data_IF_689445088638
#
_entry.id   IF_689445088638
#
_cell.length_a   1.000
_cell.length_b   1.000
_cell.length_c   1.000
_cell.angle_alpha   90.00
_cell.angle_beta   90.00
_cell.angle_gamma   90.00
#
_symmetry.space_group_name_H-M   'P 1'
#
loop_
_entity.id
_entity.type
_entity.pdbx_description
1 polymer ?
#
# COMPACT_ATOMS: atom_id res chain seq x y z
N UNK A 1 -5.54 1.01 -7.99
CA UNK A 1 -5.71 2.45 -8.31
C UNK A 1 -4.59 2.76 -7.54
N UNK A 2 -3.79 3.34 -8.33
CA UNK A 2 -2.41 4.31 -7.40
C UNK A 2 -3.41 5.60 -7.51
N UNK A 3 -4.43 5.77 -5.85
CA UNK A 3 -5.40 7.42 -6.19
C UNK A 3 -4.13 8.56 -6.32
N UNK A 4 -3.03 8.58 -6.71
CA UNK A 4 -2.33 9.51 -6.99
C UNK A 4 -1.56 9.63 -8.59
N UNK A 5 -1.86 8.61 -9.12
CA UNK A 5 -1.83 8.68 -10.69
C UNK A 5 -3.15 8.37 -11.72
N UNK A 6 -3.54 9.33 -12.06
CA UNK A 6 -4.06 9.78 -13.01
C UNK A 6 -3.05 9.51 -14.27
N UNK A 7 -2.59 8.03 -14.77
CA UNK A 7 -2.45 7.64 -16.39
C UNK A 7 -3.31 7.90 -17.27
N UNK A 8 -2.97 8.74 -18.36
CA UNK A 8 -3.84 9.40 -19.16
C UNK A 8 -4.36 8.02 -20.10
N UNK A 9 -5.86 8.31 -20.12
CA UNK A 9 -6.60 7.13 -20.43
C UNK A 9 -7.92 7.27 -19.87
N UNK A 10 -8.37 7.92 -18.98
CA UNK A 10 -10.01 7.56 -18.98
C UNK A 10 -10.64 8.96 -17.71
N UNK A 11 -10.74 10.34 -19.00
CA UNK A 11 -11.30 11.62 -18.62
C UNK A 11 -12.51 11.68 -18.08
N UNK A 12 -12.54 12.44 -16.71
CA UNK A 12 -13.65 13.10 -15.92
C UNK A 12 -14.71 11.99 -15.36
N UNK A 13 -14.21 10.83 -14.70
CA UNK A 13 -14.81 10.16 -13.39
C UNK A 13 -14.45 10.36 -12.34
N UNK A 14 -14.53 11.57 -11.75
CA UNK A 14 -14.33 12.25 -10.07
C UNK A 14 -15.08 11.14 -9.28
N UNK A 15 -13.84 10.11 -8.79
CA UNK A 15 -14.50 8.71 -7.90
C UNK A 15 -15.01 9.76 -6.91
N UNK A 16 -16.06 9.80 -6.79
CA UNK A 16 -17.08 10.38 -5.42
C UNK A 16 -17.12 9.28 -4.48
N UNK A 17 -16.10 9.72 -3.38
CA UNK A 17 -16.22 8.61 -2.51
C UNK A 17 -17.52 9.15 -1.63
N UNK A 18 -17.88 7.89 -0.67
CA UNK A 18 -19.10 8.72 -0.24
C UNK A 18 -18.78 8.33 1.29
N UNK A 19 -19.08 8.77 2.06
CA UNK A 19 -19.11 9.53 3.85
C UNK A 19 -19.04 8.10 4.35
N UNK A 20 -20.08 7.20 4.01
CA UNK A 20 -19.67 5.63 4.44
C UNK A 20 -18.87 4.49 3.96
N UNK A 21 -17.53 4.62 2.79
CA UNK A 21 -17.03 4.52 2.39
C UNK A 21 -15.40 4.73 3.33
N UNK A 22 -15.86 6.47 3.43
CA UNK A 22 -14.61 7.03 4.70
C UNK A 22 -14.60 6.80 5.87
N UNK A 23 -16.08 6.45 6.13
CA UNK A 23 -16.27 6.03 7.88
C UNK A 23 -15.37 4.31 7.71
N UNK A 24 -15.61 3.51 6.50
CA UNK A 24 -15.46 2.20 6.38
C UNK A 24 -13.87 2.07 6.63
N UNK A 25 -12.86 3.21 5.45
CA UNK A 25 -11.61 3.19 5.39
C UNK A 25 -11.23 3.68 7.01
N UNK A 26 -11.90 4.74 7.38
CA UNK A 26 -11.00 5.14 8.93
C UNK A 26 -11.41 4.19 10.07
N UNK A 27 -12.10 3.68 9.67
CA UNK A 27 -12.73 2.21 10.41
C UNK A 27 -11.61 0.89 10.31
N UNK A 28 -11.04 0.84 9.27
CA UNK A 28 -10.10 -0.15 8.92
C UNK A 28 -8.81 0.42 9.33
N UNK A 29 -8.82 1.34 9.03
CA UNK A 29 -7.49 2.13 9.20
C UNK A 29 -6.50 2.30 10.84
N UNK A 30 -7.94 2.14 11.62
CA UNK A 30 -8.11 2.28 13.59
C UNK A 30 -7.84 0.93 13.45
N UNK A 31 -8.63 -0.12 13.31
CA UNK A 31 -8.05 -1.46 13.22
C UNK A 31 -6.57 -2.00 13.05
N UNK A 32 -5.81 -1.56 11.33
CA UNK A 32 -5.05 -1.78 11.52
C UNK A 32 -3.82 -1.24 12.52
N UNK A 33 -3.84 -0.17 12.78
CA UNK A 33 -3.38 0.47 13.65
C UNK A 33 -3.09 0.28 15.24
N UNK A 34 -4.18 -0.76 16.25
CA UNK A 34 -4.54 -1.36 17.13
C UNK A 34 -3.70 -2.36 16.56
N UNK A 35 -4.07 -3.68 15.23
CA UNK A 35 -3.02 -4.98 14.89
C UNK A 35 -1.57 -4.47 15.20
N UNK A 36 -0.86 -3.63 14.25
CA UNK A 36 0.48 -2.98 14.43
C UNK A 36 0.72 -2.61 16.22
N UNK A 37 0.12 -2.29 16.32
CA UNK A 37 0.21 -1.75 18.79
C UNK A 37 0.69 -2.54 19.03
N UNK A 38 -0.75 -3.86 18.76
CA UNK A 38 -0.63 -4.73 19.43
C UNK A 38 0.13 -6.08 19.80
N UNK A 39 1.41 -6.12 18.12
CA UNK A 39 2.19 -7.40 17.36
C UNK A 39 2.96 -6.84 17.93
N UNK A 40 3.59 -5.45 18.12
CA UNK A 40 5.22 -4.89 17.91
C UNK A 40 5.01 -3.99 19.27
N UNK A 41 4.20 -4.39 20.11
CA UNK A 41 4.03 -3.22 21.81
C UNK A 41 4.17 -2.39 21.63
N UNK A 42 3.21 -1.42 20.76
CA UNK A 42 3.73 -0.08 20.79
C UNK A 42 2.47 0.83 21.46
N UNK A 43 3.15 2.20 22.64
CA UNK A 43 2.16 2.68 22.84
C UNK A 43 1.75 4.22 22.09
N UNK A 44 2.77 4.43 21.19
CA UNK A 44 1.90 5.06 20.08
C UNK A 44 2.91 4.93 18.91
N UNK A 45 1.75 5.20 18.24
CA UNK A 45 1.87 5.02 16.36
C UNK A 45 1.02 5.48 15.31
N UNK A 46 1.20 6.37 14.64
CA UNK A 46 0.61 7.46 13.64
C UNK A 46 1.04 6.25 11.99
N UNK A 47 -0.89 7.03 11.55
CA UNK A 47 -1.03 5.80 10.45
C UNK A 47 -0.37 7.35 9.43
N UNK A 48 0.37 6.86 8.49
CA UNK A 48 1.09 7.46 7.22
C UNK A 48 0.77 7.77 6.21
N UNK A 49 0.91 8.88 5.48
CA UNK A 49 1.45 8.84 3.88
C UNK A 49 2.71 8.82 3.16
N UNK A 50 2.06 8.23 1.58
CA UNK A 50 0.94 7.92 1.12
C UNK A 50 0.49 6.44 1.34
N UNK A 51 -1.11 5.75 1.13
CA UNK A 51 -1.41 4.78 1.59
C UNK A 51 -1.94 4.53 -0.26
N UNK A 52 -2.22 2.96 -0.57
CA UNK A 52 -2.44 2.59 -1.73
C UNK A 52 -3.38 1.51 -1.99
N UNK A 53 -4.35 1.88 -2.96
CA UNK A 53 -5.34 0.30 -3.14
C UNK A 53 -4.70 -0.15 -4.02
N UNK A 54 -3.70 -0.55 -4.29
CA UNK A 54 -2.75 -1.47 -5.85
C UNK A 54 -3.90 -1.98 -6.00
N UNK A 55 -4.09 -2.27 -7.77
CA UNK A 55 -4.50 -3.29 -8.54
C UNK A 55 -3.27 -3.35 -9.62
N UNK A 56 -2.61 -4.53 -9.05
CA UNK A 56 -2.00 -5.27 -10.56
C UNK A 56 -2.29 -6.55 -11.53
N UNK A 57 -2.59 -6.04 -13.11
CA UNK A 57 -2.99 -6.87 -13.47
C UNK A 57 -1.95 -7.78 -14.54
N UNK A 58 -1.98 -9.06 -14.20
CA UNK A 58 -1.39 -9.98 -14.92
C UNK A 58 -1.43 -9.64 -16.53
N UNK A 59 -0.53 -9.15 -17.50
CA UNK A 59 -0.96 -9.31 -18.74
C UNK A 59 0.59 -9.04 -19.51
N UNK A 60 0.53 -10.01 -20.21
CA UNK A 60 1.61 -10.24 -21.21
C UNK A 60 1.91 -9.17 -22.18
N UNK A 61 1.01 -8.69 -22.57
CA UNK A 61 1.19 -6.76 -23.29
C UNK A 61 1.14 -5.75 -22.60
N UNK A 62 1.55 -5.67 -21.25
CA UNK A 62 1.84 -4.73 -20.56
C UNK A 62 3.21 -4.42 -20.21
N UNK A 63 3.94 -3.23 -20.53
CA UNK A 63 5.33 -2.83 -20.04
C UNK A 63 5.68 -2.34 -19.28
N UNK A 64 6.27 -1.66 -18.41
CA UNK A 64 6.50 -0.95 -17.72
C UNK A 64 7.18 0.72 -18.90
N UNK A 65 6.71 1.83 -18.37
CA UNK A 65 6.76 3.24 -19.10
C UNK A 65 8.26 3.31 -18.60
N UNK A 66 8.15 3.46 -17.25
CA UNK A 66 9.25 4.20 -16.40
C UNK A 66 9.86 3.25 -15.70
N UNK A 67 10.85 3.63 -15.02
CA UNK A 67 11.35 3.02 -14.13
C UNK A 67 10.41 2.30 -12.50
N UNK A 68 9.86 3.70 -12.63
CA UNK A 68 8.95 3.50 -11.13
C UNK A 68 7.53 2.63 -11.61
N UNK A 69 7.27 1.79 -12.95
CA UNK A 69 6.25 1.35 -13.08
C UNK A 69 7.00 -0.16 -12.77
N UNK A 70 8.13 -0.58 -12.35
CA UNK A 70 9.15 -1.71 -12.23
C UNK A 70 8.96 -1.86 -10.52
N UNK A 71 7.34 -2.32 -10.20
CA UNK A 71 7.34 -2.62 -8.66
C UNK A 71 7.42 -3.79 -8.29
N UNK A 72 8.88 -4.60 -9.17
CA UNK A 72 9.26 -6.15 -8.75
C UNK A 72 10.85 -5.99 -8.25
N UNK A 73 10.93 -5.02 -7.84
CA UNK A 73 12.39 -4.97 -7.72
C UNK A 73 12.99 -5.14 -6.24
N UNK A 74 13.38 -5.68 -5.61
CA UNK A 74 13.55 -5.67 -3.70
C UNK A 74 13.88 -4.48 -3.40
N UNK A 75 13.70 -4.01 -2.55
CA UNK A 75 13.70 -3.02 -1.61
C UNK A 75 13.72 -2.84 -0.19
N UNK A 76 13.94 -2.23 0.78
CA UNK A 76 13.72 -1.22 1.94
C UNK A 76 12.38 -0.42 2.18
N UNK A 77 11.45 -0.64 2.48
CA UNK A 77 10.48 0.51 2.47
C UNK A 77 10.66 2.14 3.00
N UNK A 78 11.62 1.60 4.23
CA UNK A 78 12.21 3.27 4.83
C UNK A 78 13.36 3.56 4.00
N UNK A 79 13.65 2.94 2.95
CA UNK A 79 14.78 3.43 1.74
C UNK A 79 14.19 4.56 0.88
N UNK A 80 12.65 3.66 0.43
CA UNK A 80 12.12 4.97 -0.04
C UNK A 80 11.13 5.92 0.72
N UNK A 81 10.95 5.96 1.86
CA UNK A 81 9.99 6.55 2.56
C UNK A 81 10.48 7.09 3.97
N UNK A 82 11.63 8.31 4.46
CA UNK A 82 12.29 8.08 5.67
C UNK A 82 11.31 8.05 6.98
N UNK A 83 10.33 7.97 7.22
CA UNK A 83 8.94 8.67 8.48
C UNK A 83 8.68 6.98 8.35
N UNK A 84 8.91 6.01 7.54
CA UNK A 84 7.93 4.50 7.81
C UNK A 84 9.01 3.89 8.67
N UNK A 85 8.09 3.56 9.62
CA UNK A 85 8.51 2.61 11.02
C UNK A 85 8.11 0.99 10.63
N UNK A 86 6.85 1.26 10.27
CA UNK A 86 6.11 -0.07 10.30
C UNK A 86 4.90 -0.32 8.79
N UNK A 87 5.55 -1.28 8.37
CA UNK A 87 4.87 -1.60 7.16
C UNK A 87 3.93 -2.89 7.17
N UNK A 88 2.60 -2.40 6.47
CA UNK A 88 1.38 -3.26 6.20
C UNK A 88 0.96 -3.44 4.70
N UNK A 89 0.28 -4.96 4.45
CA UNK A 89 -0.48 -5.27 3.38
C UNK A 89 -1.57 -6.45 3.88
N UNK A 90 -2.61 -5.38 3.33
CA UNK A 90 -3.90 -6.35 3.31
C UNK A 90 -4.65 -6.80 1.79
N UNK A 91 -4.41 -8.06 1.78
CA UNK A 91 -4.60 -8.67 0.43
C UNK A 91 -6.17 -9.21 0.42
N UNK A 92 -6.78 -8.24 -0.75
CA UNK A 92 -8.32 -8.19 -0.99
C UNK A 92 -8.63 -9.32 -2.38
N UNK A 93 -7.20 -10.26 -2.45
CA UNK A 93 -7.17 -11.13 -3.57
C UNK A 93 -6.60 -12.45 -2.99
N UNK A 94 -7.20 -13.47 -4.08
CA UNK A 94 -6.32 -14.86 -3.79
C UNK A 94 -5.77 -15.70 -4.09
N UNK A 95 -4.72 -15.69 -4.02
CA UNK A 95 -3.71 -15.87 -5.06
C UNK A 95 -4.14 -17.84 -5.62
N UNK A 96 -3.87 -18.05 -6.79
CA UNK A 96 -3.93 -19.46 -7.55
C UNK A 96 -5.73 -19.42 -8.13
N UNK A 97 -6.47 -18.21 -6.93
CA UNK A 97 -7.82 -18.01 -7.70
C UNK A 97 -8.13 -17.01 -8.21
N UNK A 98 -7.88 -15.63 -8.13
CA UNK A 98 -8.06 -14.34 -8.56
C UNK A 98 -6.99 -13.96 -9.86
N UNK A 99 -5.58 -14.49 -9.64
CA UNK A 99 -4.17 -14.30 -10.09
C UNK A 99 -3.26 -14.96 -9.82
N UNK A 100 -2.33 -15.22 -10.99
CA UNK A 100 -1.11 -15.94 -10.32
C UNK A 100 0.51 -15.04 -10.57
N UNK A 101 1.29 -15.48 -10.29
CA UNK A 101 2.62 -14.44 -9.71
C UNK A 101 2.14 -13.67 -8.65
N UNK A 102 3.29 -12.71 -8.59
CA UNK A 102 2.16 -11.33 -7.32
C UNK A 102 2.71 -12.10 -6.00
N UNK A 103 3.17 -12.93 -5.47
CA UNK A 103 3.88 -13.19 -4.43
C UNK A 103 4.62 -11.93 -3.42
N UNK A 104 4.26 -11.82 -2.11
CA UNK A 104 5.76 -11.16 -1.74
C UNK A 104 7.08 -12.13 -1.27
N UNK A 105 8.10 -11.95 -1.46
CA UNK A 105 8.96 -12.36 -1.29
C UNK A 105 10.28 -11.31 -0.47
N UNK A 106 10.69 -12.05 0.46
CA UNK A 106 11.92 -11.15 1.50
C UNK A 106 13.03 -12.05 1.57
N UNK A 107 13.69 -11.50 1.83
CA UNK A 107 15.37 -11.56 1.68
C UNK A 107 16.07 -11.53 2.85
N UNK A 108 17.07 -11.75 3.28
CA UNK A 108 18.18 -11.81 4.18
C UNK A 108 19.10 -10.41 3.84
N UNK A 109 18.81 -9.86 2.35
CA UNK A 109 19.75 -8.92 1.84
C UNK A 109 19.25 -8.63 0.77
N UNK A 110 19.24 -6.83 0.38
CA UNK A 110 19.01 -6.37 -0.99
C UNK A 110 19.95 -7.06 -2.44
N UNK A 111 20.97 -8.31 -1.66
CA UNK A 111 21.48 -8.95 -3.32
C UNK A 111 20.65 -9.96 -3.41
N UNK A 112 19.67 -10.16 -2.91
CA UNK A 112 18.94 -11.51 -3.92
C UNK A 112 19.51 -12.39 -3.81
N UNK A 113 20.46 -13.28 -2.93
CA UNK A 113 21.43 -13.92 -3.24
C UNK A 113 20.53 -16.07 -2.75
N UNK A 114 19.56 -15.33 -1.76
CA UNK A 114 18.60 -16.49 -1.62
C UNK A 114 17.09 -15.96 -1.08
N UNK A 115 15.96 -15.87 -1.24
CA UNK A 115 14.73 -15.88 -0.83
C UNK A 115 15.11 -16.45 0.44
N UNK A 116 14.75 -15.59 1.96
CA UNK A 116 14.37 -16.12 2.99
C UNK A 116 12.72 -16.96 3.39
N UNK A 117 11.52 -15.76 2.50
CA UNK A 117 10.47 -16.59 2.97
C UNK A 117 9.79 -16.10 1.99
N UNK A 118 8.67 -17.31 0.88
CA UNK A 118 8.11 -16.70 -0.20
C UNK A 118 6.11 -16.92 0.65
N UNK A 119 5.25 -15.46 0.58
CA UNK A 119 4.50 -15.27 0.73
C UNK A 119 3.23 -15.59 -0.18
N UNK A 120 2.40 -16.28 -0.23
CA UNK A 120 0.97 -16.28 -1.32
C UNK A 120 0.31 -15.30 -0.65
N UNK A 121 -0.41 -14.50 -1.65
CA UNK A 121 -1.59 -13.30 -0.63
C UNK A 121 -2.78 -14.40 -0.64
N UNK A 122 -3.87 -13.99 0.32
CA UNK A 122 -4.92 -14.62 0.50
C UNK A 122 -6.15 -13.42 0.87
N UNK A 123 -7.13 -13.50 0.71
CA UNK A 123 -8.31 -12.58 1.06
C UNK A 123 -8.16 -12.03 2.48
N UNK A 124 -8.00 -11.43 3.09
CA UNK A 124 -8.40 -10.61 4.44
C UNK A 124 -7.22 -11.14 4.94
N UNK A 125 -6.28 -12.22 4.22
CA UNK A 125 -4.98 -12.15 4.72
C UNK A 125 -3.99 -10.50 5.52
N UNK A 126 -3.75 -10.50 6.68
CA UNK A 126 -3.06 -9.12 6.97
C UNK A 126 -1.59 -9.51 6.98
N UNK A 127 -0.70 -8.58 6.61
CA UNK A 127 0.37 -8.96 6.98
C UNK A 127 1.43 -8.05 7.17
N UNK A 128 2.35 -7.98 8.42
CA UNK A 128 2.38 -6.57 9.33
C UNK A 128 4.37 -6.64 9.17
N UNK A 129 4.97 -5.48 8.84
CA UNK A 129 6.50 -5.87 9.15
C UNK A 129 7.19 -4.45 9.48
N UNK A 130 8.17 -4.67 10.25
CA UNK A 130 8.89 -3.29 10.29
C UNK A 130 9.75 -2.99 9.44
N UNK A 131 9.72 -1.83 9.30
CA UNK A 131 9.90 -0.84 7.07
C UNK A 131 11.76 -0.79 7.23
N UNK A 132 12.27 -1.38 8.04
CA UNK A 132 13.50 -0.99 8.17
C UNK A 132 14.43 -2.46 7.21
N UNK A 133 15.94 -1.82 7.43
CA UNK A 133 16.70 -3.18 6.48
C UNK A 133 16.74 -4.54 6.90
N UNK A 134 16.30 -4.83 8.49
CA UNK A 134 15.70 -5.99 8.41
C UNK A 134 14.97 -6.95 7.50
N UNK A 135 14.45 -6.32 6.68
CA UNK A 135 12.60 -6.30 5.61
C UNK A 135 13.03 -6.43 4.29
N UNK A 136 14.09 -6.24 3.64
CA UNK A 136 14.66 -6.28 2.43
C UNK A 136 13.54 -7.73 1.54
N UNK A 137 12.09 -6.57 0.74
CA UNK A 137 11.17 -7.36 0.39
C UNK A 137 11.20 -7.34 -1.15
N UNK A 138 10.55 -8.03 -2.32
CA UNK A 138 10.04 -7.64 -3.35
C UNK A 138 8.18 -8.35 -3.58
N UNK A 139 8.11 -7.55 -4.54
CA UNK A 139 6.41 -8.43 -5.21
C UNK A 139 7.17 -9.10 -6.08
N UNK A 140 6.55 -10.44 -6.59
CA UNK A 140 6.60 -11.24 -7.87
C UNK A 140 5.97 -10.50 -9.20
N UNK A 141 6.59 -10.55 -10.32
CA UNK A 141 4.98 -9.97 -11.62
C UNK A 141 4.60 -10.62 -11.14
N UNK A 142 2.67 -10.44 -11.08
CA UNK A 142 1.51 -10.98 -11.82
C UNK A 142 1.35 -11.16 -13.10
N UNK A 143 1.28 -12.56 -13.58
CA UNK A 143 1.50 -13.24 -14.75
C UNK A 143 -0.09 -13.36 -15.27
N UNK A 144 -1.00 -13.54 -14.75
CA UNK A 144 -2.21 -13.48 -14.93
C UNK A 144 -3.30 -12.95 -13.93
N UNK A 145 -4.46 -12.81 -14.22
CA UNK A 145 -5.57 -12.38 -13.30
C UNK A 145 -5.42 -11.01 -12.68
N UNK A 146 -5.41 -10.62 -11.75
CA UNK A 146 -6.19 -8.85 -11.06
C UNK A 146 -5.80 -9.42 -9.74
N UNK A 147 -4.32 -8.47 -8.61
CA UNK A 147 -4.00 -8.91 -7.60
C UNK A 147 -4.41 -7.42 -6.85
N UNK A 148 -5.22 -7.63 -5.63
CA UNK A 148 -5.77 -6.29 -5.20
C UNK A 148 -5.10 -6.55 -4.15
N UNK A 149 -4.29 -5.79 -3.40
CA UNK A 149 -3.97 -5.16 -1.77
C UNK A 149 -4.35 -3.43 -1.30
N UNK A 150 -4.25 -3.49 -0.23
CA UNK A 150 -4.62 -2.37 0.27
C UNK A 150 -2.86 -2.14 1.27
N UNK A 151 -1.94 -1.40 0.48
CA UNK A 151 -0.30 -1.02 1.54
C UNK A 151 -0.71 0.06 2.65
N UNK A 152 -0.46 -0.16 3.69
CA UNK A 152 -0.65 1.37 4.38
C UNK A 152 1.06 1.15 5.69
N UNK A 153 0.98 2.24 5.97
CA UNK A 153 2.44 2.40 6.88
C UNK A 153 2.29 3.06 7.71
N UNK A 154 2.86 3.17 8.83
CA UNK A 154 2.76 3.63 10.15
C UNK A 154 4.25 4.03 10.50
N UNK A 155 4.29 5.67 11.04
CA UNK A 155 5.23 6.10 11.41
C UNK A 155 5.16 6.25 13.44
N UNK A 156 6.25 6.31 13.86
CA UNK A 156 6.11 6.72 15.64
C UNK A 156 6.61 8.50 15.46
N UNK A 157 6.61 9.38 14.47
CA UNK A 157 7.01 10.22 14.45
C UNK A 157 5.11 11.16 14.24
N UNK A 158 4.86 11.49 15.60
CA UNK A 158 3.42 12.61 15.40
C UNK A 158 3.65 13.45 13.65
N UNK A 159 4.80 14.20 13.61
CA UNK A 159 5.11 15.12 12.66
C UNK A 159 4.42 14.79 11.08
N UNK A 160 4.40 13.24 11.52
CA UNK A 160 4.30 12.31 9.69
C UNK A 160 3.04 12.02 9.73
N UNK A 161 1.76 12.04 10.73
CA UNK A 161 0.93 11.55 10.78
C UNK A 161 -0.20 12.23 10.20
N UNK A 162 -0.63 11.43 8.90
CA UNK A 162 -1.85 12.11 8.19
C UNK A 162 -2.96 11.62 8.42
N UNK A 163 -3.22 12.93 8.95
CA UNK A 163 -4.95 13.27 8.97
C UNK A 163 -6.08 13.80 8.38
N UNK A 164 -5.32 14.34 7.16
CA UNK A 164 -6.18 14.79 6.33
C UNK A 164 -7.49 14.34 5.38
N UNK A 165 -7.32 12.73 5.17
CA UNK A 165 -8.74 12.12 4.70
C UNK A 165 -9.47 11.35 5.64
N UNK A 166 -8.77 11.47 7.00
CA UNK A 166 -9.99 10.47 7.86
C UNK A 166 -11.21 11.19 8.64
N UNK A 167 -11.10 12.46 8.21
CA UNK A 167 -12.59 13.24 8.75
C UNK A 167 -13.54 13.63 7.95
N UNK A 168 -13.50 12.77 6.94
CA UNK A 168 -14.64 13.16 5.74
C UNK A 168 -14.61 14.37 4.96
N UNK A 169 -13.85 15.23 4.82
CA UNK A 169 -13.88 16.22 4.35
C UNK A 169 -12.85 16.79 3.58
N UNK A 170 -12.09 15.86 3.27
CA UNK A 170 -10.53 16.00 2.39
C UNK A 170 -11.65 16.83 0.59
N UNK A 171 -13.07 16.33 0.13
CA UNK A 171 -13.55 16.65 -0.73
C UNK A 171 -13.61 18.27 -0.93
N UNK A 172 -14.29 18.66 0.30
CA UNK A 172 -14.59 20.00 0.70
C UNK A 172 -13.49 20.92 0.42
N UNK A 173 -11.94 20.15 1.13
CA UNK A 173 -11.24 21.24 0.92
C UNK A 173 -10.12 21.41 -0.12
N UNK A 174 -10.36 20.31 -0.95
CA UNK A 174 -9.65 20.13 -2.20
C UNK A 174 -10.86 21.12 -3.36
N UNK A 175 -11.64 20.77 -2.82
CA UNK A 175 -12.59 22.05 -3.95
C UNK A 175 -12.20 23.73 -3.56
N UNK A 176 -11.72 24.43 -2.51
CA UNK A 176 -11.55 25.02 -1.87
C UNK A 176 -10.43 25.64 -2.56
N UNK A 177 -8.91 24.66 -2.62
CA UNK A 177 -8.07 24.69 -3.25
C UNK A 177 -7.92 25.51 -4.74
N UNK A 178 -8.89 24.84 -5.40
CA UNK A 178 -8.93 25.66 -7.01
C UNK A 178 -9.74 26.90 -7.13
N UNK A 179 -10.01 27.12 -5.79
CA UNK A 179 -10.74 28.33 -5.79
C UNK A 179 -9.60 29.73 -5.27
N UNK A 180 -8.70 29.71 -5.42
CA UNK A 180 -7.44 30.64 -4.52
C UNK A 180 -6.05 30.41 -5.22
N UNK A 181 -6.26 29.79 -6.67
CA UNK A 181 -5.16 29.83 -7.71
C UNK A 181 -5.36 30.74 -9.07
#
# INVERSE_FOLDING_TARGET
VNIYETGVGDSNRLIEITAKEYELYGGIVARLKHAVQDEFGLSELYFTAPTFITRLVGNNSWSPQTMHDEYWHTHVDKNNTDHYDYSGLLYLSDYGQDFEGGRLTFFDSTDEVTPAVHLEPARGRLLLFSAGQENPHKVEKVTEGRRYVLSFWFTCQSDFAFQNFLDGKAHKRYGESKISS
#
